data_IF_720055643763
#
_entry.id   IF_720055643763
#
_cell.length_a   1.000
_cell.length_b   1.000
_cell.length_c   1.000
_cell.angle_alpha   90.00
_cell.angle_beta   90.00
_cell.angle_gamma   90.00
#
_symmetry.space_group_name_H-M   'P 1'
#
loop_
_entity.id
_entity.type
_entity.pdbx_description
1 polymer ?
#
# COMPACT_ATOMS: atom_id res chain seq x y z
N UNK A 1 1.01 3.15 31.02
CA UNK A 1 0.97 2.92 29.50
C UNK A 1 -0.17 3.41 29.14
N UNK A 2 -0.44 4.38 28.20
CA UNK A 2 -1.57 4.35 27.44
C UNK A 2 -2.18 2.66 26.54
N UNK A 3 -3.01 2.45 26.64
CA UNK A 3 -3.82 1.33 25.74
C UNK A 3 -3.22 0.97 24.37
N UNK A 4 -2.91 -0.23 24.20
CA UNK A 4 -2.83 -0.22 22.49
C UNK A 4 -4.30 0.06 21.52
N UNK A 5 -4.35 1.06 20.28
CA UNK A 5 -5.85 1.01 19.74
C UNK A 5 -6.31 -0.33 19.20
N UNK A 6 -7.29 -0.36 18.68
CA UNK A 6 -7.92 -1.97 17.64
C UNK A 6 -7.57 -1.63 16.74
N UNK A 7 -6.71 -1.90 16.08
CA UNK A 7 -5.83 -1.67 14.62
C UNK A 7 -7.22 -2.11 13.70
N UNK A 8 -7.81 -3.75 13.96
CA UNK A 8 -9.20 -4.17 13.05
C UNK A 8 -10.30 -3.12 13.33
N UNK A 9 -10.24 -2.04 14.19
CA UNK A 9 -11.65 -1.35 13.51
C UNK A 9 -11.31 0.14 13.18
N UNK A 10 -10.02 0.29 13.02
CA UNK A 10 -9.53 1.64 12.15
C UNK A 10 -9.66 1.10 10.60
N UNK A 11 -10.12 2.28 10.56
CA UNK A 11 -9.99 2.66 9.06
C UNK A 11 -8.67 2.40 8.39
N UNK A 12 -8.55 2.08 6.92
CA UNK A 12 -7.30 1.62 6.14
C UNK A 12 -6.37 3.34 5.89
N UNK A 13 -6.95 4.61 6.60
CA UNK A 13 -6.33 5.57 6.04
C UNK A 13 -5.83 5.76 7.65
N UNK A 14 -6.69 5.45 8.82
CA UNK A 14 -6.14 6.19 10.28
C UNK A 14 -5.01 4.92 10.78
N UNK A 15 -5.09 3.85 10.26
CA UNK A 15 -3.82 2.55 10.51
C UNK A 15 -2.98 2.98 9.46
N UNK A 16 -2.65 3.36 8.45
CA UNK A 16 -2.11 3.98 7.46
C UNK A 16 -1.50 5.08 8.46
N UNK A 17 -2.28 6.14 8.79
CA UNK A 17 -1.10 6.94 9.79
C UNK A 17 -0.98 6.66 10.97
N UNK A 18 -1.47 5.67 11.48
CA UNK A 18 -0.77 5.04 13.12
C UNK A 18 0.86 4.45 12.68
N UNK A 19 0.68 3.78 11.71
CA UNK A 19 2.25 2.80 11.38
C UNK A 19 2.91 3.84 10.51
N UNK A 20 2.91 4.92 10.38
CA UNK A 20 3.85 5.66 9.82
C UNK A 20 4.23 6.44 11.14
N UNK A 21 3.87 6.68 11.99
CA UNK A 21 4.14 7.59 13.53
C UNK A 21 4.75 6.37 14.33
N UNK A 22 4.57 5.05 13.79
CA UNK A 22 5.11 3.83 15.15
C UNK A 22 5.64 3.11 13.97
N UNK A 23 6.48 2.96 13.36
CA UNK A 23 6.89 2.31 13.04
C UNK A 23 7.66 1.05 13.31
N UNK A 24 7.80 0.88 14.68
CA UNK A 24 8.40 -0.14 15.02
C UNK A 24 7.39 -1.14 15.68
N UNK A 25 5.76 -0.44 15.79
CA UNK A 25 4.22 -1.37 16.05
C UNK A 25 4.60 -2.72 14.78
N UNK A 26 4.95 -3.66 14.75
CA UNK A 26 4.98 -4.70 14.40
C UNK A 26 3.39 -5.55 14.21
N UNK A 27 2.65 -5.31 15.04
CA UNK A 27 1.24 -5.61 14.89
C UNK A 27 0.29 -4.63 14.06
N UNK A 28 0.72 -3.11 14.38
CA UNK A 28 -0.26 -2.58 13.41
C UNK A 28 0.36 -2.58 12.17
N UNK A 29 1.92 -3.17 11.61
CA UNK A 29 2.14 -3.30 10.61
C UNK A 29 1.43 -4.52 9.61
N UNK A 30 1.50 -5.29 10.76
CA UNK A 30 0.92 -7.07 9.88
C UNK A 30 -0.58 -6.57 9.50
N UNK A 31 -1.57 -6.06 10.54
CA UNK A 31 -2.49 -5.30 10.25
C UNK A 31 -2.64 -4.81 8.85
N UNK A 32 -1.84 -3.79 8.97
CA UNK A 32 -1.60 -3.08 7.53
C UNK A 32 -1.46 -3.48 6.36
N UNK A 33 -0.62 -4.51 6.55
CA UNK A 33 -0.10 -5.48 5.34
C UNK A 33 -1.30 -6.71 4.39
N UNK A 34 -2.19 -6.57 5.72
CA UNK A 34 -2.89 -8.16 5.68
C UNK A 34 -3.96 -7.48 4.89
N UNK A 35 -4.38 -6.45 4.52
CA UNK A 35 -5.85 -5.87 4.49
C UNK A 35 -5.56 -5.72 3.07
N UNK A 36 -6.78 -6.14 2.25
CA UNK A 36 -7.08 -5.78 1.01
C UNK A 36 -6.41 -4.51 0.32
N UNK A 37 -6.21 -4.52 -1.17
CA UNK A 37 -6.00 -3.26 -2.11
C UNK A 37 -7.28 -3.42 -3.15
N UNK A 38 -8.30 -2.84 -2.73
CA UNK A 38 -9.21 -3.20 -4.10
C UNK A 38 -8.47 -2.06 -5.11
N UNK A 39 -7.83 -1.27 -5.21
CA UNK A 39 -6.78 -0.41 -6.30
C UNK A 39 -5.37 -0.66 -6.83
N UNK A 40 -4.90 -1.92 -5.67
CA UNK A 40 -3.56 -2.24 -5.91
C UNK A 40 -3.48 -3.42 -7.31
N UNK A 41 -2.71 -3.04 -7.99
CA UNK A 41 -2.33 -3.23 -9.67
C UNK A 41 -0.95 -4.30 -9.33
N UNK A 42 -1.50 -5.65 -8.91
CA UNK A 42 -0.53 -6.53 -9.24
C UNK A 42 -0.12 -6.90 -10.66
N UNK A 43 1.54 -7.81 -10.50
CA UNK A 43 2.08 -7.79 -11.71
C UNK A 43 3.12 -9.20 -10.85
N UNK A 44 3.09 -10.28 -12.27
CA UNK A 44 3.37 -11.44 -11.80
C UNK A 44 5.21 -10.87 -12.33
N UNK A 45 5.69 -12.18 -11.12
CA UNK A 45 7.01 -11.58 -11.06
C UNK A 45 8.17 -12.50 -11.96
N UNK A 46 7.38 -13.55 -12.88
CA UNK A 46 8.40 -14.50 -13.54
C UNK A 46 8.70 -14.04 -14.76
N UNK A 47 7.97 -12.59 -14.71
CA UNK A 47 9.02 -12.25 -16.29
C UNK A 47 9.94 -11.55 -16.01
N UNK A 48 10.64 -11.09 -16.97
CA UNK A 48 12.10 -10.12 -16.43
C UNK A 48 12.19 -9.26 -16.00
N UNK A 49 12.89 -8.56 -15.50
CA UNK A 49 13.03 -7.23 -14.70
C UNK A 49 13.07 -5.92 -15.77
N UNK A 50 13.03 -6.37 -17.22
CA UNK A 50 12.99 -4.90 -18.17
C UNK A 50 11.67 -4.88 -18.42
N UNK A 51 10.99 -6.01 -18.57
CA UNK A 51 9.43 -5.92 -18.65
C UNK A 51 8.64 -5.41 -17.44
N UNK A 52 9.41 -5.91 -16.54
CA UNK A 52 8.48 -5.36 -14.93
C UNK A 52 8.85 -3.68 -15.10
N UNK A 53 9.73 -3.38 -15.08
CA UNK A 53 9.94 -1.81 -15.57
C UNK A 53 9.29 -1.10 -16.25
N UNK A 54 9.61 -1.71 -17.60
CA UNK A 54 8.31 -1.32 -18.56
C UNK A 54 6.93 -0.83 -18.47
N UNK A 55 6.54 -1.99 -17.50
CA UNK A 55 4.81 -2.16 -16.70
C UNK A 55 4.62 -1.30 -16.00
N UNK A 56 5.75 -0.87 -15.14
CA UNK A 56 5.64 0.11 -14.21
C UNK A 56 5.52 1.81 -14.52
N UNK A 57 6.63 1.70 -15.58
CA UNK A 57 6.52 3.28 -16.12
C UNK A 57 5.26 3.56 -17.39
N UNK A 58 4.49 2.08 -17.67
CA UNK A 58 3.31 2.60 -18.63
C UNK A 58 2.29 3.10 -17.19
N UNK A 59 2.30 2.59 -16.20
CA UNK A 59 1.16 2.80 -14.90
C UNK A 59 1.38 4.03 -14.61
N UNK A 60 2.76 4.38 -14.70
CA UNK A 60 3.02 5.74 -13.96
C UNK A 60 2.85 7.27 -15.07
N UNK A 61 2.27 6.72 -16.35
CA UNK A 61 2.19 7.76 -17.20
C UNK A 61 0.87 7.65 -17.28
N UNK A 62 0.33 6.71 -17.11
CA UNK A 62 -1.25 6.37 -17.53
C UNK A 62 -2.07 7.39 -16.19
N UNK A 63 -1.17 7.58 -15.22
CA UNK A 63 -1.82 7.70 -13.73
C UNK A 63 -1.83 9.56 -14.22
N UNK A 64 -0.63 10.09 -14.87
CA UNK A 64 -0.15 11.39 -14.89
C UNK A 64 -1.68 11.66 -15.92
N UNK A 65 -1.86 11.05 -17.37
CA UNK A 65 -2.29 11.66 -18.11
C UNK A 65 -3.83 11.65 -17.81
N UNK A 66 -4.68 10.81 -16.57
CA UNK A 66 -5.48 10.70 -16.14
C UNK A 66 -6.03 11.71 -15.17
N UNK A 67 -4.70 12.35 -14.83
CA UNK A 67 -5.34 13.84 -13.96
C UNK A 67 -5.02 14.75 -14.50
N UNK A 68 -5.13 14.75 -15.96
CA UNK A 68 -4.67 16.33 -16.81
C UNK A 68 -6.36 16.99 -17.44
N UNK A 69 -7.48 15.70 -17.40
CA UNK A 69 -8.45 15.89 -18.07
C UNK A 69 -9.37 15.98 -16.89
#
# INVERSE_FOLDING_TARGET
>A
MSPKPNFKEMSLQELKKYVLSHRDDQEAWQEFTHRDRPNAVYFDTDVPLATQKQRLQELIEKEKYSNEI
#
